data_IF_701867821681
#
_entry.id   IF_701867821681
#
_cell.length_a   1.000
_cell.length_b   1.000
_cell.length_c   1.000
_cell.angle_alpha   90.00
_cell.angle_beta   90.00
_cell.angle_gamma   90.00
#
_symmetry.space_group_name_H-M   'P 1'
#
loop_
_entity.id
_entity.type
_entity.pdbx_description
1 polymer ?
#
# COMPACT_ATOMS: atom_id res chain seq x y z
N UNK A 1 5.29 71.90 -37.46
CA UNK A 1 4.37 70.58 -38.24
C UNK A 1 5.02 69.90 -37.81
N UNK A 2 4.81 68.37 -36.86
CA UNK A 2 4.69 66.94 -37.07
C UNK A 2 6.16 66.38 -36.78
N UNK A 3 6.63 66.53 -35.64
CA UNK A 3 6.21 64.84 -35.09
C UNK A 3 7.52 64.06 -35.68
N UNK A 4 8.44 63.39 -34.92
CA UNK A 4 8.46 61.57 -34.50
C UNK A 4 9.59 61.65 -33.65
N UNK A 5 9.57 61.18 -32.58
CA UNK A 5 10.56 60.82 -31.73
C UNK A 5 10.55 58.93 -32.11
N UNK A 6 11.45 58.61 -32.61
CA UNK A 6 11.78 57.07 -32.65
C UNK A 6 12.72 56.32 -31.93
N UNK A 7 12.77 55.94 -30.69
CA UNK A 7 13.73 55.02 -29.51
C UNK A 7 13.22 53.45 -30.20
N UNK A 8 14.43 53.19 -30.78
CA UNK A 8 14.93 51.99 -30.73
C UNK A 8 15.76 51.23 -29.32
N UNK A 9 14.87 51.01 -28.72
CA UNK A 9 15.18 50.29 -27.37
C UNK A 9 15.05 48.61 -28.54
N UNK A 10 16.54 48.33 -28.56
CA UNK A 10 16.48 47.01 -29.54
C UNK A 10 16.15 45.94 -28.28
N UNK A 11 15.30 45.07 -28.61
CA UNK A 11 14.68 43.93 -27.85
C UNK A 11 16.20 43.16 -28.06
N UNK A 12 16.63 42.91 -26.76
CA UNK A 12 17.26 42.06 -26.47
C UNK A 12 16.37 40.69 -26.38
N UNK A 13 16.50 40.01 -27.65
CA UNK A 13 15.91 38.48 -27.34
C UNK A 13 16.11 37.53 -26.30
N UNK A 14 15.69 37.56 -25.13
CA UNK A 14 15.88 36.54 -24.11
C UNK A 14 16.36 35.27 -25.06
N UNK A 15 17.25 35.03 -25.02
CA UNK A 15 17.99 33.75 -25.29
C UNK A 15 17.36 32.42 -24.79
N UNK A 16 16.51 31.54 -24.95
CA UNK A 16 16.06 30.54 -24.60
C UNK A 16 16.63 29.90 -23.40
N UNK A 17 16.17 30.53 -22.12
CA UNK A 17 16.25 29.46 -20.95
C UNK A 17 15.91 27.70 -21.27
N UNK A 18 17.12 26.87 -21.06
CA UNK A 18 16.53 25.79 -21.08
C UNK A 18 15.54 25.52 -20.84
N UNK A 19 14.94 24.74 -21.80
CA UNK A 19 13.09 23.68 -21.09
C UNK A 19 13.87 23.20 -20.34
N UNK A 20 13.42 23.18 -18.78
CA UNK A 20 13.48 21.70 -18.02
C UNK A 20 13.14 20.61 -18.88
N UNK A 21 13.80 19.62 -18.25
CA UNK A 21 13.46 18.10 -18.86
C UNK A 21 12.20 17.49 -17.45
N UNK A 22 11.25 17.39 -18.27
CA UNK A 22 10.07 17.18 -17.81
C UNK A 22 10.63 15.81 -16.58
N UNK A 23 9.95 15.93 -15.50
CA UNK A 23 10.14 15.11 -14.50
C UNK A 23 9.05 13.71 -14.35
N UNK A 24 9.62 12.34 -14.83
CA UNK A 24 8.66 11.70 -14.78
C UNK A 24 8.58 10.91 -13.23
N UNK A 25 7.22 10.97 -13.06
CA UNK A 25 6.72 10.60 -12.00
C UNK A 25 5.45 9.09 -11.69
N UNK A 26 6.11 7.92 -10.96
CA UNK A 26 4.85 6.64 -10.48
C UNK A 26 4.57 7.27 -9.06
N UNK A 27 3.23 7.51 -9.41
CA UNK A 27 2.22 7.33 -8.32
C UNK A 27 1.82 6.49 -7.69
N UNK A 28 1.52 5.64 -7.04
CA UNK A 28 1.05 4.10 -6.38
C UNK A 28 0.41 4.31 -4.90
N UNK A 29 -0.95 3.34 -4.74
CA UNK A 29 -1.59 3.15 -3.76
C UNK A 29 -1.13 1.15 -3.59
N UNK A 30 -1.44 0.93 -2.47
CA UNK A 30 -1.75 -0.57 -2.60
C UNK A 30 -3.11 -1.43 -1.60
N UNK A 31 -3.76 -2.00 -2.46
CA UNK A 31 -4.82 -2.77 -1.68
C UNK A 31 -4.42 -4.14 -0.73
N UNK A 32 -4.30 -3.98 0.64
CA UNK A 32 -4.16 -5.58 1.49
C UNK A 32 -5.19 -6.31 0.90
N UNK A 33 -4.77 -7.78 1.66
CA UNK A 33 -5.70 -9.18 1.23
C UNK A 33 -6.73 -9.07 2.57
N UNK A 34 -8.16 -9.19 2.12
CA UNK A 34 -9.09 -9.26 3.37
C UNK A 34 -8.99 -10.50 3.67
N UNK A 35 -8.43 -11.14 4.48
CA UNK A 35 -7.98 -12.26 5.16
C UNK A 35 -6.67 -12.21 6.12
N UNK A 36 -6.16 -11.46 5.88
CA UNK A 36 -4.77 -11.33 6.72
C UNK A 36 -4.76 -10.55 8.35
N UNK A 37 -6.63 -10.30 8.08
CA UNK A 37 -6.69 -9.61 9.28
C UNK A 37 -7.26 -10.30 10.51
N UNK A 38 -6.66 -10.32 11.43
CA UNK A 38 -7.52 -11.76 12.38
C UNK A 38 -8.62 -11.97 12.49
N UNK A 39 -9.05 -13.08 12.46
CA UNK A 39 -10.65 -13.67 12.23
C UNK A 39 -10.76 -13.35 13.87
N UNK A 40 -11.87 -12.47 14.22
CA UNK A 40 -12.21 -12.04 15.83
C UNK A 40 -13.39 -10.93 15.79
N UNK A 41 -13.99 -10.78 16.66
CA UNK A 41 -14.64 -9.44 16.97
C UNK A 41 -13.90 -8.84 17.80
N UNK A 42 -13.84 -6.97 17.71
CA UNK A 42 -13.31 -6.46 18.39
C UNK A 42 -12.22 -6.08 17.49
N UNK A 43 -11.73 -6.32 16.93
CA UNK A 43 -10.11 -6.25 16.07
C UNK A 43 -9.92 -4.39 15.79
N UNK A 44 -8.99 -3.94 16.49
CA UNK A 44 -9.01 -2.68 16.29
C UNK A 44 -7.39 -2.68 14.92
N UNK A 45 -7.75 -1.34 14.53
CA UNK A 45 -7.26 -1.05 13.25
C UNK A 45 -5.81 -2.07 13.01
N UNK A 46 -5.39 -2.82 12.06
CA UNK A 46 -4.48 -4.08 12.26
C UNK A 46 -3.15 -2.58 11.77
N UNK A 47 -2.10 -3.19 12.33
CA UNK A 47 -1.35 -2.00 12.10
C UNK A 47 -0.38 -2.97 10.58
N UNK A 48 0.33 -1.56 10.06
CA UNK A 48 0.57 -1.58 8.32
C UNK A 48 1.50 -3.39 8.53
N UNK A 49 2.26 -3.65 9.42
CA UNK A 49 2.93 -4.91 9.43
C UNK A 49 2.75 -6.27 9.24
N UNK A 50 1.40 -6.23 9.49
CA UNK A 50 0.56 -7.35 9.13
C UNK A 50 -0.42 -7.70 7.71
N UNK A 51 0.11 -6.58 6.39
CA UNK A 51 -0.18 -7.02 5.78
C UNK A 51 -0.04 -7.33 4.61
N UNK A 52 -0.62 -9.10 4.01
CA UNK A 52 -0.61 -9.17 2.43
C UNK A 52 -0.76 -8.15 1.32
N UNK A 53 0.19 -7.62 0.99
CA UNK A 53 0.06 -6.77 -0.45
C UNK A 53 -0.95 -7.79 -1.75
N UNK A 54 -2.09 -7.54 -2.08
CA UNK A 54 -2.94 -8.15 -2.51
C UNK A 54 -2.93 -7.41 -4.06
N UNK A 55 -3.09 -6.39 -3.98
CA UNK A 55 -3.11 -5.47 -5.32
C UNK A 55 -2.07 -4.52 -5.37
N UNK A 56 -1.49 -3.83 -6.55
CA UNK A 56 -1.29 -2.45 -6.24
C UNK A 56 -1.37 -1.59 -7.75
N UNK A 57 -1.99 -0.04 -7.57
CA UNK A 57 -2.28 0.16 -8.48
C UNK A 57 -1.50 1.29 -8.59
N UNK A 58 -0.65 1.94 -10.05
CA UNK A 58 -0.01 2.44 -10.43
C UNK A 58 -0.28 3.34 -11.30
N UNK A 59 0.21 5.03 -11.47
CA UNK A 59 -0.33 5.77 -12.26
C UNK A 59 0.62 6.44 -12.56
N UNK A 60 1.31 6.23 -14.04
CA UNK A 60 2.23 7.21 -14.84
C UNK A 60 1.92 8.77 -15.29
N UNK A 61 3.14 9.61 -14.97
CA UNK A 61 2.77 11.07 -15.42
C UNK A 61 4.37 11.61 -15.64
N UNK A 62 4.13 12.83 -16.47
CA UNK A 62 5.03 13.83 -16.55
C UNK A 62 4.86 15.22 -15.90
N UNK A 63 6.12 15.70 -15.26
CA UNK A 63 5.54 16.88 -14.43
C UNK A 63 6.07 18.30 -15.35
N UNK A 64 5.51 19.04 -16.35
CA UNK A 64 6.43 19.88 -16.95
C UNK A 64 6.96 21.24 -15.66
N UNK A 65 6.59 21.18 -14.99
CA UNK A 65 6.93 22.57 -13.67
C UNK A 65 5.48 23.29 -13.54
N UNK A 66 4.67 22.88 -14.18
CA UNK A 66 3.44 23.75 -14.04
C UNK A 66 1.95 22.71 -13.69
N UNK A 67 1.82 21.57 -14.87
CA UNK A 67 1.12 20.92 -15.33
C UNK A 67 1.52 19.43 -14.98
N UNK A 68 0.49 18.18 -14.26
CA UNK A 68 1.22 16.80 -14.44
C UNK A 68 0.14 16.38 -15.91
N UNK A 69 0.86 15.67 -16.49
CA UNK A 69 -0.10 14.74 -17.76
C UNK A 69 0.62 13.44 -17.50
N UNK A 70 -0.34 12.66 -16.97
CA UNK A 70 -0.70 11.17 -17.17
C UNK A 70 -0.30 10.36 -18.39
N UNK A 71 0.47 9.26 -18.00
CA UNK A 71 1.18 8.70 -19.23
C UNK A 71 0.96 7.53 -19.37
N UNK A 72 0.30 6.83 -17.89
CA UNK A 72 -0.08 5.48 -18.24
C UNK A 72 -0.47 5.18 -16.96
N UNK A 73 -1.57 3.82 -16.99
CA UNK A 73 -2.34 3.35 -15.73
C UNK A 73 -1.34 1.69 -15.57
N UNK A 74 -1.14 1.65 -14.30
CA UNK A 74 -0.55 -0.18 -14.30
C UNK A 74 -1.38 -0.58 -13.52
N UNK A 75 -1.74 -2.07 -13.45
CA UNK A 75 -3.03 -2.69 -11.58
C UNK A 75 -1.41 -4.27 -11.56
N UNK A 76 -1.14 -4.23 -10.51
CA UNK A 76 0.05 -5.44 -10.31
C UNK A 76 -0.97 -6.38 -9.91
N UNK A 77 -1.42 -7.52 -9.87
CA UNK A 77 -2.05 -8.32 -9.76
C UNK A 77 -1.39 -9.97 -9.83
N UNK A 78 -2.12 -11.01 -9.26
CA UNK A 78 -1.30 -12.05 -9.43
C UNK A 78 -0.70 -12.75 -7.93
N UNK A 79 0.39 -13.31 -8.32
CA UNK A 79 0.55 -14.29 -7.29
C UNK A 79 1.92 -13.75 -5.65
N UNK A 80 2.60 -12.93 -6.64
CA UNK A 80 3.80 -11.99 -6.47
C UNK A 80 3.26 -10.69 -6.13
N UNK A 81 2.29 -10.02 -5.73
CA UNK A 81 2.16 -8.85 -5.95
C UNK A 81 3.19 -7.90 -5.36
N UNK A 82 3.62 -8.24 -4.55
CA UNK A 82 4.64 -7.56 -3.20
C UNK A 82 6.42 -7.24 -4.28
N UNK A 83 6.97 -8.13 -5.00
CA UNK A 83 8.16 -8.59 -5.73
C UNK A 83 7.97 -7.82 -7.15
N UNK A 84 6.43 -8.00 -7.93
CA UNK A 84 6.36 -7.30 -9.14
C UNK A 84 6.28 -6.07 -8.47
N UNK A 85 5.68 -5.12 -7.64
CA UNK A 85 5.40 -3.69 -7.04
C UNK A 85 6.87 -3.47 -7.24
N UNK A 86 7.67 -3.81 -6.69
CA UNK A 86 9.44 -2.96 -6.27
C UNK A 86 10.04 -3.61 -7.67
N UNK A 87 9.63 -4.53 -8.75
CA UNK A 87 10.21 -4.43 -10.26
C UNK A 87 9.87 -3.64 -10.78
N UNK A 88 8.36 -3.20 -10.95
CA UNK A 88 7.62 -2.07 -11.62
C UNK A 88 8.30 -0.91 -11.02
N UNK A 89 8.42 -0.61 -9.54
CA UNK A 89 9.31 0.31 -8.89
C UNK A 89 10.60 0.72 -9.40
N UNK A 90 11.29 -0.08 -9.78
CA UNK A 90 12.73 -0.37 -10.35
C UNK A 90 12.83 0.18 -11.33
N UNK A 91 14.14 1.42 -11.08
CA UNK A 91 14.71 2.28 -12.25
C UNK A 91 13.46 3.63 -12.91
N UNK A 92 12.39 3.90 -11.66
CA UNK A 92 11.34 5.25 -11.67
C UNK A 92 12.30 6.30 -11.44
N UNK A 93 12.29 7.58 -11.88
CA UNK A 93 12.61 8.57 -11.63
C UNK A 93 12.62 9.03 -10.28
N UNK A 94 10.94 9.30 -10.39
CA UNK A 94 10.29 9.67 -8.90
C UNK A 94 9.11 8.85 -8.71
N UNK A 95 8.70 8.21 -7.11
CA UNK A 95 8.16 7.67 -6.59
C UNK A 95 7.22 8.26 -5.37
N UNK A 96 5.72 8.85 -5.70
CA UNK A 96 5.60 9.20 -5.03
C UNK A 96 3.67 8.41 -4.36
N UNK A 97 3.54 8.81 -2.99
CA UNK A 97 2.07 7.72 -2.74
C UNK A 97 2.23 8.17 -1.06
N UNK A 98 0.77 8.05 -0.80
CA UNK A 98 0.62 8.11 0.83
C UNK A 98 0.45 7.33 1.73
N UNK A 99 1.53 7.17 2.77
CA UNK A 99 2.12 6.40 3.00
C UNK A 99 2.82 5.67 3.00
N UNK A 100 3.68 5.57 2.14
CA UNK A 100 3.92 4.45 1.54
C UNK A 100 5.79 3.41 1.91
N UNK A 101 6.48 5.23 2.53
CA UNK A 101 7.22 4.73 3.83
C UNK A 101 7.10 3.16 4.86
N UNK A 102 5.66 4.23 5.50
CA UNK A 102 5.42 3.52 7.19
C UNK A 102 4.18 2.63 6.75
N UNK A 103 3.92 2.38 5.44
CA UNK A 103 2.72 1.26 5.51
C UNK A 103 3.14 0.14 4.29
N UNK A 104 3.10 0.95 2.91
CA UNK A 104 3.22 -0.12 1.69
C UNK A 104 4.39 -1.15 1.33
N UNK A 105 5.76 0.01 1.48
CA UNK A 105 7.40 -0.84 1.42
C UNK A 105 7.78 -1.12 2.19
N UNK A 106 6.66 -1.32 3.72
CA UNK A 106 7.02 -1.73 4.99
C UNK A 106 6.54 -3.16 4.88
N UNK A 107 5.24 -3.24 4.40
CA UNK A 107 4.54 -4.43 4.09
C UNK A 107 5.40 -5.22 3.16
N UNK A 108 5.76 -4.64 2.06
CA UNK A 108 6.64 -5.16 1.15
C UNK A 108 8.05 -5.98 1.68
N UNK A 109 8.93 -5.57 2.12
CA UNK A 109 9.67 -5.49 3.23
C UNK A 109 9.61 -6.72 3.88
N UNK A 110 8.63 -7.18 4.74
CA UNK A 110 8.61 -8.31 5.09
C UNK A 110 8.59 -9.77 4.16
N UNK A 111 8.12 -9.98 3.00
CA UNK A 111 8.17 -10.41 1.98
C UNK A 111 9.47 -10.53 0.89
N UNK A 112 9.76 -9.51 0.45
CA UNK A 112 11.16 -9.33 -0.72
C UNK A 112 11.55 -8.10 -0.53
N UNK A 113 12.80 -8.22 -0.62
CA UNK A 113 14.29 -7.24 -0.50
C UNK A 113 13.53 -5.36 -1.05
N UNK A 114 13.76 -4.65 -0.75
CA UNK A 114 13.74 -3.40 -1.46
C UNK A 114 14.80 -2.54 -1.69
N UNK A 115 15.39 -2.62 -2.70
CA UNK A 115 16.97 -1.58 -2.88
C UNK A 115 16.61 -0.30 -2.17
N UNK A 116 17.74 0.13 -1.95
CA UNK A 116 17.76 1.59 -1.54
C UNK A 116 17.88 2.50 -2.71
N UNK A 117 18.17 2.06 -3.52
CA UNK A 117 17.72 3.21 -4.30
C UNK A 117 16.73 3.64 -4.66
N UNK A 118 15.65 2.90 -4.78
CA UNK A 118 14.10 3.20 -4.81
C UNK A 118 13.83 3.93 -3.39
N UNK A 119 14.35 3.56 -2.10
CA UNK A 119 14.49 5.00 -1.31
C UNK A 119 14.55 6.02 -1.40
N UNK A 120 15.74 6.53 -1.84
CA UNK A 120 16.24 7.47 -2.44
C UNK A 120 15.30 8.45 -3.44
N UNK A 121 14.40 7.71 -4.05
CA UNK A 121 13.41 8.09 -4.81
C UNK A 121 12.23 8.48 -4.49
N UNK A 122 11.38 8.48 -3.60
CA UNK A 122 10.27 8.31 -2.70
C UNK A 122 9.95 9.00 -1.99
N UNK A 123 8.85 9.62 -2.27
CA UNK A 123 8.30 10.92 -1.33
C UNK A 123 7.06 10.19 -0.76
N UNK A 124 7.03 10.32 0.47
CA UNK A 124 5.92 10.03 1.07
C UNK A 124 4.90 11.61 1.87
N UNK A 125 3.73 11.29 1.12
CA UNK A 125 2.78 12.62 1.16
C UNK A 125 2.44 12.55 2.60
N UNK A 126 2.58 11.40 2.97
CA UNK A 126 1.67 11.82 4.67
C UNK A 126 3.14 11.79 5.32
N UNK A 127 4.07 11.35 5.38
CA UNK A 127 5.17 11.56 6.64
C UNK A 127 5.50 13.04 5.91
N UNK A 128 5.50 13.38 4.65
CA UNK A 128 5.35 15.09 4.39
C UNK A 128 4.89 16.08 5.25
N UNK A 129 3.49 15.33 4.77
CA UNK A 129 2.30 16.59 5.21
C UNK A 129 2.78 16.71 6.95
N UNK A 130 2.20 15.85 7.97
CA UNK A 130 2.62 15.79 9.25
C UNK A 130 3.95 16.11 9.46
N UNK A 131 5.39 16.69 8.55
CA UNK A 131 6.49 17.06 9.27
C UNK A 131 6.19 18.57 9.24
N UNK A 132 5.05 18.89 8.25
CA UNK A 132 5.22 20.39 7.58
C UNK A 132 4.47 20.89 8.99
N UNK A 133 3.16 20.48 9.41
CA UNK A 133 1.83 20.36 10.28
C UNK A 133 2.38 20.43 11.96
N UNK A 134 3.94 19.88 11.75
CA UNK A 134 4.61 20.06 13.18
C UNK A 134 3.69 19.13 14.56
N UNK A 135 3.24 18.21 13.96
CA UNK A 135 2.58 17.86 15.35
C UNK A 135 2.13 16.27 15.20
N UNK A 136 2.31 15.65 16.17
CA UNK A 136 2.34 13.75 16.21
C UNK A 136 1.48 13.38 14.96
N UNK A 137 1.68 12.10 14.55
CA UNK A 137 1.16 11.17 13.57
C UNK A 137 -0.04 10.90 15.21
N UNK A 138 -1.28 11.08 14.88
CA UNK A 138 -2.36 11.76 14.05
C UNK A 138 -3.50 12.35 13.77
N UNK A 139 -3.87 12.24 12.44
CA UNK A 139 -5.73 12.25 12.20
C UNK A 139 -5.38 14.26 11.58
N UNK A 140 -5.95 14.29 10.52
CA UNK A 140 -6.08 15.34 9.80
C UNK A 140 -5.27 15.29 8.24
N UNK A 141 -4.62 14.47 8.26
CA UNK A 141 -3.17 14.33 7.15
C UNK A 141 -3.33 12.75 6.07
N UNK A 142 -5.11 12.30 6.14
CA UNK A 142 -5.20 11.40 5.40
C UNK A 142 -5.05 11.37 4.19
N UNK A 143 -5.26 10.80 3.22
CA UNK A 143 -5.96 10.88 1.87
C UNK A 143 -7.22 11.79 1.79
N UNK A 144 -8.14 11.43 2.18
CA UNK A 144 -9.47 11.95 1.93
C UNK A 144 -9.44 13.23 3.07
N UNK A 145 -8.50 13.45 4.14
CA UNK A 145 -8.18 14.71 4.17
C UNK A 145 -7.68 15.75 3.61
N UNK A 146 -6.53 15.29 2.77
CA UNK A 146 -6.03 16.16 2.09
C UNK A 146 -6.12 16.36 1.02
N UNK A 147 -7.54 15.36 -0.23
CA UNK A 147 -7.74 15.41 -0.98
C UNK A 147 -9.09 16.52 -0.69
N UNK A 148 -9.80 16.51 0.19
CA UNK A 148 -10.74 17.68 0.73
C UNK A 148 -10.15 19.12 1.00
N UNK A 149 -9.56 19.25 1.47
CA UNK A 149 -8.57 20.64 1.87
C UNK A 149 -7.96 20.72 0.89
N UNK A 150 -7.01 19.83 -0.33
CA UNK A 150 -6.48 20.81 -0.97
C UNK A 150 -7.19 20.95 -2.64
N UNK A 151 -7.94 20.00 -2.78
CA UNK A 151 -8.64 19.96 -4.05
C UNK A 151 -9.96 20.54 -3.80
N UNK A 152 -10.71 20.51 -2.96
CA UNK A 152 -12.22 20.86 -2.49
C UNK A 152 -13.19 19.50 -2.65
N UNK A 153 -12.66 18.34 -3.13
CA UNK A 153 -13.01 17.05 -3.59
C UNK A 153 -13.32 16.16 -1.93
N UNK A 154 -14.47 15.31 -2.11
CA UNK A 154 -14.59 14.17 -1.29
C UNK A 154 -14.42 13.01 -1.86
N UNK A 155 -13.28 11.90 -1.37
CA UNK A 155 -13.43 10.79 -1.87
C UNK A 155 -14.06 9.86 -2.01
N UNK A 156 -14.56 9.63 -3.05
CA UNK A 156 -15.62 9.18 -2.75
C UNK A 156 -15.27 7.04 -2.66
N UNK A 157 -15.14 6.73 -1.84
CA UNK A 157 -15.06 5.09 -1.67
C UNK A 157 -16.63 4.76 -1.83
N UNK A 158 -17.04 3.85 -2.45
CA UNK A 158 -18.11 3.18 -2.62
C UNK A 158 -18.34 2.40 -1.15
N UNK A 159 -19.04 2.83 -0.45
CA UNK A 159 -19.48 2.27 1.43
C UNK A 159 -20.52 1.50 1.06
N UNK A 160 -20.14 0.35 0.61
CA UNK A 160 -21.41 -1.00 0.62
C UNK A 160 -21.37 -0.87 2.26
N UNK A 161 -22.68 -1.41 2.39
CA UNK A 161 -22.85 -1.14 4.38
C UNK A 161 -21.96 -2.70 5.12
N UNK A 162 -21.48 -2.48 6.20
CA UNK A 162 -20.90 -3.52 6.85
C UNK A 162 -21.61 -3.59 7.81
N UNK A 163 -23.25 -4.05 7.62
CA UNK A 163 -23.78 -4.77 8.27
C UNK A 163 -24.57 -4.93 7.60
N UNK A 164 -24.90 -5.58 6.50
CA UNK A 164 -25.77 -6.07 5.78
C UNK A 164 -25.89 -7.78 6.47
N UNK A 165 -27.20 -7.83 7.10
CA UNK A 165 -27.20 -9.28 8.25
C UNK A 165 -27.38 -10.46 7.06
N UNK A 166 -26.52 -10.99 6.95
CA UNK A 166 -26.29 -12.09 6.09
C UNK A 166 -24.74 -12.44 5.66
N UNK A 167 -23.85 -11.73 5.63
CA UNK A 167 -22.57 -11.34 5.74
C UNK A 167 -21.67 -12.18 6.65
N UNK A 168 -22.18 -12.90 8.04
CA UNK A 168 -21.26 -12.93 9.30
C UNK A 168 -19.64 -13.63 8.77
N UNK A 169 -18.84 -12.72 9.55
CA UNK A 169 -17.32 -13.69 9.42
C UNK A 169 -17.59 -15.01 10.28
N UNK A 170 -17.29 -15.73 9.76
CA UNK A 170 -17.91 -17.54 10.66
C UNK A 170 -18.00 -18.75 10.28
N UNK A 171 -18.81 -18.31 8.82
CA UNK A 171 -18.67 -19.21 7.91
C UNK A 171 -17.02 -19.90 7.25
N UNK A 172 -17.10 -21.05 7.31
CA UNK A 172 -15.48 -21.67 7.24
C UNK A 172 -15.23 -21.11 5.93
N UNK A 173 -16.03 -20.61 4.71
CA UNK A 173 -15.29 -20.34 3.56
C UNK A 173 -15.07 -18.28 3.85
N UNK A 174 -14.31 -17.68 4.55
CA UNK A 174 -13.90 -16.49 4.90
C UNK A 174 -13.37 -15.97 3.39
N UNK A 175 -13.86 -15.80 2.48
CA UNK A 175 -13.21 -15.07 1.05
C UNK A 175 -15.05 -15.01 0.36
N UNK A 176 -15.38 -13.98 0.75
CA UNK A 176 -16.75 -13.58 -0.35
C UNK A 176 -15.80 -13.01 -1.82
N UNK A 177 -16.35 -12.93 -2.90
CA UNK A 177 -15.40 -12.88 -4.25
C UNK A 177 -15.90 -11.91 -4.76
N UNK A 178 -17.09 -10.82 -4.34
CA UNK A 178 -17.75 -9.92 -4.73
C UNK A 178 -16.74 -8.86 -3.99
N UNK A 179 -15.19 -8.63 -4.57
CA UNK A 179 -14.39 -7.52 -4.21
C UNK A 179 -15.29 -6.55 -4.64
N UNK A 180 -15.94 -5.36 -4.31
CA UNK A 180 -16.43 -4.24 -4.94
C UNK A 180 -15.58 -3.30 -3.68
N UNK A 181 -13.91 -3.80 -3.91
CA UNK A 181 -13.21 -2.96 -3.18
C UNK A 181 -12.92 -1.70 -4.19
N UNK A 182 -12.86 -0.36 -3.73
CA UNK A 182 -12.24 0.38 -4.41
C UNK A 182 -10.95 0.42 -4.96
N UNK A 183 -10.78 0.84 -6.47
CA UNK A 183 -9.44 0.53 -7.65
C UNK A 183 -8.45 1.20 -6.76
N UNK A 184 -7.01 1.02 -6.28
CA UNK A 184 -5.74 1.36 -5.95
C UNK A 184 -5.21 2.39 -7.07
N UNK A 185 -5.68 1.93 -8.03
CA UNK A 185 -5.42 3.71 -8.97
C UNK A 185 -6.27 4.98 -9.17
N UNK A 186 -7.75 4.67 -8.38
CA UNK A 186 -8.24 5.68 -8.32
C UNK A 186 -7.38 6.49 -6.95
N UNK A 187 -7.19 5.61 -5.52
CA UNK A 187 -6.28 6.14 -4.95
C UNK A 187 -4.86 6.74 -5.56
N UNK A 188 -4.22 6.23 -6.00
CA UNK A 188 -3.07 6.96 -7.01
C UNK A 188 -3.34 7.84 -7.59
N UNK A 189 -4.43 8.00 -8.06
CA UNK A 189 -4.79 9.06 -8.95
C UNK A 189 -5.02 10.24 -8.32
N UNK A 190 -5.40 10.33 -7.14
CA UNK A 190 -5.81 11.49 -6.02
C UNK A 190 -4.59 11.91 -5.50
N UNK A 191 -3.61 11.24 -4.95
CA UNK A 191 -2.17 11.48 -4.87
C UNK A 191 -1.79 11.85 -5.78
N UNK A 192 -1.82 11.68 -6.98
CA UNK A 192 -0.84 12.41 -8.00
C UNK A 192 -1.91 13.82 -8.02
N UNK A 193 -3.06 13.79 -8.39
CA UNK A 193 -3.65 14.98 -8.38
C UNK A 193 -3.48 16.22 -6.83
N UNK A 194 -3.47 15.69 -5.78
CA UNK A 194 -3.33 16.14 -4.73
C UNK A 194 -1.79 16.75 -4.68
N UNK A 195 -0.67 16.07 -4.28
CA UNK A 195 0.59 16.28 -5.31
C UNK A 195 0.84 17.46 -6.21
N UNK A 196 0.22 17.46 -7.30
CA UNK A 196 0.30 18.12 -7.92
C UNK A 196 0.06 19.89 -7.90
N UNK A 197 -1.40 19.84 -6.38
CA UNK A 197 -1.96 21.01 -6.08
C UNK A 197 -0.78 21.74 -5.31
N UNK A 198 -0.29 20.83 -4.09
CA UNK A 198 0.88 20.82 -3.48
C UNK A 198 2.14 21.98 -4.33
N UNK A 199 2.48 21.30 -4.69
CA UNK A 199 3.78 21.96 -5.85
C UNK A 199 3.59 23.14 -6.64
N UNK A 200 2.41 23.11 -6.86
CA UNK A 200 1.87 24.61 -8.14
C UNK A 200 1.28 25.64 -7.38
N UNK A 201 0.38 25.06 -6.04
CA UNK A 201 -0.21 26.39 -5.30
C UNK A 201 1.05 26.57 -3.90
N UNK A 202 2.09 26.42 -3.92
CA UNK A 202 3.16 25.91 -2.70
C UNK A 202 2.09 26.06 -1.32
N UNK A 203 1.34 25.38 -1.35
CA UNK A 203 0.61 25.55 -0.22
C UNK A 203 -0.11 24.02 0.37
N UNK A 204 -0.23 23.63 1.67
CA UNK A 204 -0.31 22.13 2.49
C UNK A 204 -1.62 22.53 3.29
N UNK A 205 -3.23 22.04 2.75
CA UNK A 205 -3.64 22.06 3.15
C UNK A 205 -4.24 20.69 4.25
N UNK A 206 -4.50 20.75 5.70
CA UNK A 206 -5.17 19.81 6.53
C UNK A 206 -5.98 19.73 6.71
N UNK A 207 -7.00 18.73 7.22
CA UNK A 207 -8.31 18.79 7.83
C UNK A 207 -7.87 18.72 9.65
N UNK A 208 -9.43 18.62 9.73
CA UNK A 208 -9.28 18.65 11.39
C UNK A 208 -9.30 17.14 12.12
N UNK A 209 -8.15 16.93 12.83
CA UNK A 209 -8.27 16.04 13.42
C UNK A 209 -9.18 15.16 14.20
N UNK A 210 -9.40 14.06 13.94
CA UNK A 210 -10.87 13.04 15.36
C UNK A 210 -10.05 12.98 16.46
N UNK A 211 -11.19 13.54 17.05
CA UNK A 211 -11.03 13.19 18.63
C UNK A 211 -10.32 11.97 19.29
N UNK A 212 -9.16 12.32 20.27
CA UNK A 212 -8.93 10.71 20.54
C UNK A 212 -8.59 10.22 21.56
N UNK A 213 -10.27 10.52 22.31
CA UNK A 213 -11.12 9.86 23.06
C UNK A 213 -12.19 10.70 23.90
N UNK A 214 -13.12 9.51 24.05
CA UNK A 214 -14.57 10.66 24.60
C UNK A 214 -14.45 9.57 26.26
N UNK A 215 -14.09 10.41 26.73
CA UNK A 215 -14.11 9.83 28.70
C UNK A 215 -15.97 9.24 28.50
N UNK A 216 -15.89 8.78 29.48
CA UNK A 216 -17.29 7.93 30.15
C UNK A 216 -18.54 9.05 30.66
N UNK A 217 -17.83 10.13 30.71
CA UNK A 217 -18.23 11.12 31.51
C UNK A 217 -18.64 12.43 30.34
N UNK A 218 -18.09 12.41 29.34
CA UNK A 218 -18.48 13.25 27.78
C UNK A 218 -16.91 13.99 27.86
N UNK A 219 -16.35 14.34 28.52
CA UNK A 219 -15.02 15.18 27.94
C UNK A 219 -14.06 14.73 26.43
N UNK A 220 -14.54 15.13 25.87
CA UNK A 220 -13.64 14.64 24.53
C UNK A 220 -12.54 15.28 24.21
N UNK A 221 -11.56 15.04 24.53
CA UNK A 221 -9.91 15.69 23.73
C UNK A 221 -10.09 16.31 22.80
N UNK A 222 -10.53 18.05 22.02
CA UNK A 222 -10.22 18.31 20.37
C UNK A 222 -8.82 17.96 19.97
N UNK A 223 -9.43 17.36 18.63
CA UNK A 223 -8.57 16.77 17.75
C UNK A 223 -7.67 18.14 17.11
N UNK A 224 -6.62 17.52 16.42
CA UNK A 224 -6.14 18.67 16.28
C UNK A 224 -6.88 19.86 15.09
N UNK A 225 -6.28 21.14 15.05
CA UNK A 225 -7.59 22.08 14.48
C UNK A 225 -6.75 21.87 12.88
N UNK A 226 -7.91 22.16 11.86
CA UNK A 226 -7.35 22.17 10.66
C UNK A 226 -6.82 23.75 10.47
N UNK A 227 -5.79 23.49 9.27
CA UNK A 227 -4.96 24.29 9.14
C UNK A 227 -4.23 24.17 7.20
N UNK A 228 -3.50 25.43 7.32
CA UNK A 228 -2.34 25.45 5.95
C UNK A 228 -1.14 26.03 6.12
N UNK A 229 0.06 25.25 6.10
CA UNK A 229 1.12 25.86 5.86
C UNK A 229 1.70 26.70 4.55
N UNK A 230 2.41 27.26 4.25
CA UNK A 230 2.79 27.92 2.92
C UNK A 230 3.91 26.61 2.74
N UNK A 231 4.78 26.26 1.62
CA UNK A 231 5.86 25.34 1.12
C UNK A 231 6.82 26.43 0.38
N UNK A 232 8.05 26.41 0.95
CA UNK A 232 8.98 27.57 0.53
C UNK A 232 9.78 26.81 -0.35
N UNK A 233 10.94 27.29 -0.95
CA UNK A 233 11.68 26.32 -2.17
C UNK A 233 12.52 24.90 -2.09
N UNK A 234 12.51 24.95 -0.32
CA UNK A 234 13.31 23.38 -0.22
C UNK A 234 11.71 22.35 0.06
N UNK A 235 11.43 22.65 0.22
CA UNK A 235 9.89 21.61 0.50
C UNK A 235 9.41 21.27 -0.91
N UNK A 236 9.40 22.21 -1.86
CA UNK A 236 9.25 21.96 -3.78
C UNK A 236 10.16 21.51 -3.94
N UNK A 237 11.60 21.52 -3.78
CA UNK A 237 12.79 20.56 -3.70
C UNK A 237 12.64 19.55 -3.78
N UNK A 238 11.91 19.38 -2.62
CA UNK A 238 12.11 17.64 -1.90
C UNK A 238 10.40 16.72 -2.97
N UNK A 239 9.58 17.59 -2.78
CA UNK A 239 8.58 16.76 -3.23
C UNK A 239 8.33 16.62 -4.64
N UNK A 240 9.58 17.63 -5.73
CA UNK A 240 10.01 17.15 -7.20
C UNK A 240 11.18 16.05 -7.50
N UNK A 241 11.97 15.60 -6.14
CA UNK A 241 12.93 15.01 -6.06
C UNK A 241 14.19 15.61 -6.50
N UNK A 242 13.93 16.98 -6.29
CA UNK A 242 15.61 17.57 -6.90
C UNK A 242 16.31 17.62 -5.54
N UNK A 243 15.87 17.28 -4.13
CA UNK A 243 16.09 16.98 -3.05
C UNK A 243 16.13 15.30 -2.06
N UNK A 244 16.63 14.76 -1.72
CA UNK A 244 15.80 13.63 -1.24
C UNK A 244 15.28 13.65 0.49
N UNK A 245 13.95 13.12 -0.07
CA UNK A 245 12.73 13.28 1.44
C UNK A 245 13.83 12.89 2.63
N UNK A 246 13.53 13.47 3.78
CA UNK A 246 14.25 13.23 4.65
C UNK A 246 13.66 12.03 5.34
N UNK A 247 12.75 11.36 5.50
CA UNK A 247 12.14 10.18 5.68
C UNK A 247 12.29 9.10 5.12
N UNK A 248 12.81 9.37 3.86
CA UNK A 248 13.32 8.36 2.77
C UNK A 248 14.91 8.23 3.09
N UNK A 249 15.65 9.43 3.19
CA UNK A 249 16.92 9.29 4.05
C UNK A 249 17.05 8.43 5.12
N UNK A 250 16.33 8.74 6.29
CA UNK A 250 16.13 8.33 7.65
C UNK A 250 15.91 6.40 7.58
N UNK A 251 15.18 6.16 6.67
CA UNK A 251 14.90 5.15 6.10
C UNK A 251 16.30 4.35 5.59
N UNK A 252 16.60 4.97 4.66
CA UNK A 252 17.91 4.28 4.29
C UNK A 252 18.57 4.18 4.87
N UNK A 253 18.91 4.94 5.91
CA UNK A 253 20.35 4.97 6.86
C UNK A 253 19.96 4.19 7.67
N UNK A 254 18.66 4.25 8.56
CA UNK A 254 18.19 2.70 9.59
C UNK A 254 18.82 1.30 9.07
N UNK A 255 18.04 0.91 7.43
CA UNK A 255 18.36 -0.29 7.03
C UNK A 255 19.73 -0.75 6.93
N UNK A 256 20.74 0.69 6.43
CA UNK A 256 21.88 0.23 6.57
C UNK A 256 22.62 0.01 7.54
N UNK A 257 22.62 1.05 8.81
CA UNK A 257 23.42 0.87 9.93
C UNK A 257 22.72 0.08 11.02
N UNK A 258 21.22 0.01 11.29
CA UNK A 258 20.88 -0.79 12.43
C UNK A 258 20.17 -2.52 11.84
N UNK A 259 19.71 -2.40 10.47
CA UNK A 259 18.58 -3.43 9.76
C UNK A 259 17.31 -3.30 10.09
N UNK A 260 17.13 -2.24 10.15
CA UNK A 260 15.93 -1.72 10.60
C UNK A 260 15.20 -1.03 10.08
N UNK A 261 13.55 -1.47 9.73
CA UNK A 261 12.86 -0.92 8.79
C UNK A 261 12.05 0.19 10.14
N UNK A 262 12.27 1.78 9.66
CA UNK A 262 11.38 2.84 10.04
C UNK A 262 10.67 2.52 11.24
N UNK A 263 10.37 3.05 12.50
CA UNK A 263 9.94 2.63 13.28
C UNK A 263 8.07 2.87 12.82
N UNK A 264 7.20 2.07 13.62
CA UNK A 264 5.51 2.40 13.66
C UNK A 264 5.36 3.82 13.96
N UNK A 265 4.97 4.70 13.20
CA UNK A 265 3.56 5.95 13.32
C UNK A 265 2.70 5.82 14.59
N UNK A 266 2.24 4.45 15.13
CA UNK A 266 1.58 4.13 16.39
C UNK A 266 2.91 3.33 17.46
N UNK A 267 2.67 3.29 18.27
CA UNK A 267 3.90 2.63 18.86
C UNK A 267 2.91 0.87 19.42
N UNK A 268 3.72 -0.08 18.72
CA UNK A 268 3.30 -1.18 19.25
C UNK A 268 4.46 -2.03 19.78
N UNK A 269 4.51 -3.13 20.84
CA UNK A 269 5.59 -3.51 20.91
C UNK A 269 5.80 -4.77 19.47
N UNK A 270 4.52 -5.12 19.51
CA UNK A 270 4.65 -5.75 18.17
C UNK A 270 5.26 -5.35 16.93
N UNK A 271 4.62 -4.43 16.30
CA UNK A 271 4.47 -3.61 14.98
C UNK A 271 6.39 -3.55 15.13
N UNK A 272 7.19 -3.14 16.19
CA UNK A 272 8.37 -2.52 16.78
C UNK A 272 9.08 -3.82 16.33
N UNK A 273 8.81 -5.08 16.87
CA UNK A 273 9.46 -6.58 16.31
C UNK A 273 9.62 -6.64 15.28
N UNK A 274 8.22 -6.73 14.44
CA UNK A 274 8.80 -7.22 12.92
C UNK A 274 8.93 -6.10 11.79
N UNK A 275 8.82 -4.85 12.21
CA UNK A 275 9.77 -4.13 11.82
C UNK A 275 11.69 -4.23 11.91
N UNK A 276 12.22 -4.72 13.20
CA UNK A 276 13.13 -4.94 12.85
C UNK A 276 13.28 -6.77 12.63
N UNK A 277 12.34 -8.11 12.67
CA UNK A 277 12.57 -9.07 11.97
C UNK A 277 12.36 -9.09 10.23
N UNK A 278 12.20 -7.91 9.78
CA UNK A 278 11.85 -7.91 8.45
C UNK A 278 13.01 -7.17 7.58
N UNK A 279 13.58 -6.25 8.06
CA UNK A 279 14.99 -5.30 7.87
C UNK A 279 16.50 -5.90 7.90
N UNK A 280 16.54 -7.56 8.31
CA UNK A 280 17.66 -7.95 8.17
C UNK A 280 17.71 -8.86 6.59
N UNK A 281 18.67 -9.32 6.40
CA UNK A 281 18.77 -10.63 5.49
C UNK A 281 17.42 -11.50 5.95
N UNK A 282 16.51 -11.77 5.40
CA UNK A 282 15.42 -12.41 5.86
C UNK A 282 15.74 -13.90 5.65
N UNK A 283 16.05 -14.76 6.99
CA UNK A 283 16.66 -15.88 6.92
C UNK A 283 15.27 -16.65 6.25
N UNK A 284 15.33 -17.28 5.05
CA UNK A 284 13.94 -18.68 5.10
C UNK A 284 13.40 -19.01 6.34
N UNK A 285 12.30 -19.22 6.48
CA UNK A 285 11.21 -19.77 7.77
C UNK A 285 11.52 -21.17 7.34
N UNK A 286 12.40 -21.88 7.76
CA UNK A 286 13.05 -23.36 7.80
C UNK A 286 12.05 -23.98 7.75
N UNK A 287 10.86 -23.58 9.23
CA UNK A 287 9.65 -24.83 9.61
C UNK A 287 8.71 -24.35 9.18
N UNK A 288 9.01 -23.15 8.40
CA UNK A 288 7.70 -23.48 7.03
C UNK A 288 7.69 -24.19 5.88
N UNK A 289 9.48 -24.35 5.25
CA UNK A 289 9.66 -24.75 4.15
C UNK A 289 9.72 -26.39 4.27
N UNK A 290 9.91 -27.28 5.60
CA UNK A 290 9.51 -27.90 5.96
C UNK A 290 8.08 -28.76 6.14
N UNK A 291 7.06 -27.65 6.17
CA UNK A 291 5.80 -28.02 5.74
C UNK A 291 5.41 -28.20 4.61
N UNK A 292 5.76 -26.78 3.55
CA UNK A 292 5.70 -27.14 2.01
C UNK A 292 6.13 -28.22 2.09
N UNK A 293 7.56 -28.78 1.98
CA UNK A 293 8.15 -29.94 1.22
C UNK A 293 7.15 -31.26 1.72
N UNK A 294 6.29 -31.34 3.00
CA UNK A 294 5.74 -32.26 3.51
C UNK A 294 4.38 -32.33 2.40
N UNK A 295 3.72 -31.20 1.93
CA UNK A 295 2.26 -30.99 1.53
C UNK A 295 3.00 -31.13 0.11
N UNK A 296 4.26 -31.13 -0.56
CA UNK A 296 4.37 -31.56 -1.95
C UNK A 296 4.71 -33.11 -1.84
N UNK A 297 5.45 -33.42 -1.17
CA UNK A 297 5.60 -35.17 -0.95
C UNK A 297 4.01 -35.71 -0.81
N UNK A 298 3.35 -35.15 -0.35
CA UNK A 298 2.08 -35.25 -0.40
C UNK A 298 0.70 -35.88 -1.54
N UNK A 299 1.54 -34.67 -2.71
CA UNK A 299 0.91 -34.03 -3.61
C UNK A 299 -0.23 -33.09 -3.36
N UNK A 300 -0.65 -32.31 -1.97
CA UNK A 300 -1.13 -31.46 -1.85
C UNK A 300 -1.35 -30.34 -2.75
N UNK A 301 0.31 -29.97 -2.61
CA UNK A 301 0.66 -29.02 -3.49
C UNK A 301 1.54 -29.29 -4.85
N UNK A 302 1.55 -28.63 -5.90
CA UNK A 302 1.83 -29.13 -7.21
C UNK A 302 3.66 -29.49 -7.32
N UNK A 303 3.92 -30.58 -8.02
CA UNK A 303 4.80 -30.98 -7.71
C UNK A 303 5.98 -30.41 -8.83
N UNK A 304 5.58 -29.63 -10.18
CA UNK A 304 6.12 -28.90 -10.55
C UNK A 304 6.45 -27.24 -10.58
N UNK A 305 5.44 -26.76 -8.61
CA UNK A 305 5.76 -25.01 -8.49
C UNK A 305 6.72 -25.27 -7.61
N UNK A 306 7.76 -24.61 -7.93
CA UNK A 306 9.16 -24.12 -6.98
C UNK A 306 8.71 -23.31 -6.24
N UNK A 307 8.54 -24.05 -5.27
CA UNK A 307 8.09 -22.65 -4.07
C UNK A 307 9.40 -21.61 -3.74
N UNK A 308 9.08 -20.22 -3.81
CA UNK A 308 10.29 -19.14 -3.84
C UNK A 308 10.16 -18.99 -2.13
N UNK A 309 11.01 -18.23 -2.15
CA UNK A 309 11.22 -17.58 -0.83
C UNK A 309 10.26 -16.75 -0.19
N UNK A 310 9.74 -15.75 -1.23
CA UNK A 310 8.58 -15.11 -1.23
C UNK A 310 6.79 -15.67 -0.69
N UNK A 311 6.93 -16.77 -1.21
CA UNK A 311 5.96 -17.94 -0.81
C UNK A 311 5.56 -18.05 0.79
N UNK A 312 6.73 -18.44 0.97
CA UNK A 312 6.82 -18.69 2.18
C UNK A 312 6.66 -17.86 3.22
N UNK A 313 6.82 -16.88 3.03
CA UNK A 313 7.02 -15.31 3.57
C UNK A 313 5.55 -14.88 3.23
N UNK A 314 5.01 -14.99 2.87
CA UNK A 314 3.54 -14.59 2.45
C UNK A 314 3.07 -15.51 2.89
N UNK A 315 3.23 -16.93 3.26
CA UNK A 315 2.26 -17.90 4.16
C UNK A 315 2.43 -17.04 5.91
N UNK A 316 3.84 -16.80 6.18
CA UNK A 316 3.75 -16.38 7.04
C UNK A 316 2.80 -15.00 7.77
N UNK A 317 2.71 -14.10 6.71
CA UNK A 317 1.90 -13.02 6.79
C UNK A 317 0.94 -12.98 6.69
N UNK A 318 0.19 -13.96 6.07
CA UNK A 318 -1.05 -14.40 6.13
C UNK A 318 -1.70 -14.89 7.62
N UNK A 319 -1.08 -15.45 8.28
CA UNK A 319 -1.33 -15.69 9.94
C UNK A 319 -1.64 -14.59 10.53
N UNK A 320 -0.98 -13.35 10.31
CA UNK A 320 -1.39 -12.31 11.29
C UNK A 320 -0.31 -11.95 12.09
N UNK A 321 -0.36 -10.92 12.62
CA UNK A 321 1.38 -9.83 13.76
C UNK A 321 1.90 -11.08 14.43
N UNK A 322 0.68 -11.43 15.27
CA UNK A 322 1.30 -12.36 16.74
C UNK A 322 2.04 -14.21 15.78
N UNK A 323 1.32 -14.59 14.95
CA UNK A 323 2.24 -15.76 14.76
C UNK A 323 2.49 -15.78 13.76
N UNK A 324 3.15 -14.66 12.97
CA UNK A 324 3.98 -13.95 12.12
C UNK A 324 5.67 -13.92 12.90
N UNK A 325 5.23 -13.42 14.28
CA UNK A 325 6.35 -12.94 15.17
C UNK A 325 6.88 -14.74 15.77
N UNK A 326 6.10 -15.49 16.42
CA UNK A 326 6.17 -16.71 16.54
C UNK A 326 6.71 -17.84 15.50
N UNK A 327 6.37 -17.74 14.65
CA UNK A 327 7.33 -18.04 13.34
C UNK A 327 8.27 -18.14 12.66
N UNK A 328 8.48 -16.53 12.64
CA UNK A 328 9.94 -16.49 12.84
C UNK A 328 10.95 -16.13 14.33
N UNK A 329 10.44 -16.13 15.21
CA UNK A 329 11.16 -16.31 16.46
C UNK A 329 11.70 -18.13 16.28
N UNK A 330 10.67 -18.62 16.45
CA UNK A 330 11.23 -20.12 16.13
C UNK A 330 12.06 -20.62 14.45
N UNK A 331 12.04 -19.90 13.59
CA UNK A 331 13.09 -19.90 12.25
C UNK A 331 14.32 -19.47 12.84
N UNK A 332 14.62 -18.01 13.82
CA UNK A 332 15.66 -17.69 13.99
C UNK A 332 16.45 -18.50 14.85
N UNK A 333 15.23 -19.54 16.15
CA UNK A 333 16.30 -20.19 17.47
C UNK A 333 15.93 -21.60 16.92
N UNK A 334 15.77 -22.23 15.83
CA UNK A 334 15.82 -23.64 15.27
C UNK A 334 14.84 -24.13 16.19
N UNK A 335 13.80 -23.45 16.74
CA UNK A 335 12.65 -24.20 17.24
C UNK A 335 11.62 -24.73 16.01
N UNK A 336 10.98 -25.91 16.30
CA UNK A 336 10.23 -26.39 15.51
C UNK A 336 8.59 -25.79 16.10
N UNK A 337 7.69 -25.61 14.13
CA UNK A 337 6.27 -25.30 14.82
C UNK A 337 5.45 -25.61 15.82
N UNK A 338 4.73 -24.84 16.66
CA UNK A 338 3.89 -25.37 17.77
C UNK A 338 2.53 -26.29 16.97
N UNK A 339 1.87 -27.16 17.36
CA UNK A 339 0.95 -27.95 17.02
C UNK A 339 -0.04 -26.88 16.11
N UNK A 340 -0.70 -26.14 17.26
CA UNK A 340 -1.93 -25.11 16.37
C UNK A 340 -1.05 -23.98 15.36
N UNK A 341 0.34 -24.02 14.96
CA UNK A 341 0.63 -22.90 13.65
C UNK A 341 0.64 -23.90 12.85
N UNK A 342 1.05 -25.17 13.10
CA UNK A 342 1.12 -26.17 11.75
C UNK A 342 0.05 -26.01 10.77
N UNK A 343 -1.15 -26.18 11.07
CA UNK A 343 -2.15 -26.44 10.31
C UNK A 343 -2.56 -25.27 9.99
N UNK A 344 -2.78 -23.78 10.69
CA UNK A 344 -3.05 -22.47 9.85
C UNK A 344 -1.14 -21.82 8.83
N UNK A 345 -0.01 -22.15 9.54
CA UNK A 345 0.83 -22.23 7.81
C UNK A 345 0.72 -23.34 6.71
N UNK A 346 0.38 -24.73 6.70
CA UNK A 346 0.27 -25.27 5.64
C UNK A 346 -1.31 -25.03 4.88
N UNK A 347 -2.28 -24.64 5.25
CA UNK A 347 -3.26 -24.02 5.10
C UNK A 347 -3.19 -22.76 4.14
N UNK A 348 -2.23 -21.46 5.00
CA UNK A 348 -2.10 -20.72 3.98
C UNK A 348 -0.96 -21.05 2.61
N UNK A 349 0.07 -22.07 2.66
CA UNK A 349 0.67 -22.14 1.55
C UNK A 349 -0.42 -22.98 0.29
N UNK A 350 -0.74 -23.51 0.85
CA UNK A 350 -1.91 -24.55 0.11
C UNK A 350 -3.10 -23.37 -0.35
N UNK A 351 -3.36 -22.25 0.16
CA UNK A 351 -4.58 -21.21 -0.73
C UNK A 351 -3.73 -20.57 -2.01
N UNK A 352 -2.03 -20.08 -1.41
CA UNK A 352 -1.02 -19.26 -2.18
C UNK A 352 -0.85 -20.58 -3.29
N UNK A 353 -0.92 -21.87 -3.18
CA UNK A 353 -0.86 -22.78 -3.84
C UNK A 353 -1.80 -22.92 -5.19
N UNK A 354 -2.97 -22.62 -4.85
CA UNK A 354 -4.18 -23.04 -5.85
C UNK A 354 -5.14 -21.77 -6.14
N UNK A 355 -4.38 -20.48 -6.67
CA UNK A 355 -5.50 -19.42 -6.51
C UNK A 355 -6.62 -19.85 -7.69
N UNK A 356 -6.46 -20.48 -8.31
CA UNK A 356 -7.65 -21.17 -9.25
C UNK A 356 -9.25 -21.62 -8.19
N UNK A 357 -8.89 -22.35 -7.27
CA UNK A 357 -9.59 -22.75 -6.27
C UNK A 357 -10.03 -21.66 -5.26
N UNK A 358 -9.12 -20.40 -5.18
CA UNK A 358 -10.27 -18.80 -4.44
C UNK A 358 -11.00 -18.57 -5.55
N UNK A 359 -10.64 -18.51 -7.01
CA UNK A 359 -11.21 -18.12 -8.10
C UNK A 359 -12.39 -18.60 -8.35
N UNK A 360 -12.31 -19.84 -8.32
CA UNK A 360 -13.48 -20.57 -8.72
C UNK A 360 -14.78 -20.92 -7.50
N UNK A 361 -14.52 -20.51 -6.57
CA UNK A 361 -15.77 -20.45 -6.02
C UNK A 361 -16.23 -19.23 -5.60
N UNK A 362 -15.81 -18.16 -6.66
CA UNK A 362 -16.27 -16.68 -6.59
C UNK A 362 -17.61 -16.39 -8.08
N UNK A 363 -17.43 -17.42 -8.77
CA UNK A 363 -18.87 -17.50 -9.72
C UNK A 363 -19.74 -18.36 -8.95
N UNK A 364 -20.93 -17.49 -8.11
CA UNK A 364 -22.27 -18.02 -7.89
C UNK A 364 -22.78 -18.81 -9.33
N UNK A 365 -23.00 -20.20 -8.81
CA UNK A 365 -23.86 -20.96 -10.17
C UNK A 365 -25.06 -20.15 -10.38
N UNK A 366 -25.15 -19.22 -11.67
CA UNK A 366 -26.17 -18.95 -12.18
C UNK A 366 -26.11 -20.40 -13.30
N UNK A 367 -26.92 -21.40 -13.32
CA UNK A 367 -27.69 -22.54 -13.70
C UNK A 367 -27.20 -21.88 -15.34
N UNK A 368 -26.58 -23.33 -15.84
CA UNK A 368 -27.50 -24.09 -17.05
C UNK A 368 -27.11 -25.52 -16.81
N UNK A 369 -28.14 -26.34 -16.79
CA UNK A 369 -29.06 -26.54 -17.33
C UNK A 369 -30.17 -27.18 -16.22
N UNK A 370 -31.66 -26.63 -16.13
CA UNK A 370 -32.39 -27.75 -15.33
C UNK A 370 -32.54 -28.56 -16.73
N UNK A 371 -32.90 -30.11 -16.89
CA UNK A 371 -33.18 -30.76 -17.76
C UNK A 371 -34.54 -30.38 -18.38
N UNK A 372 -34.75 -30.30 -19.93
CA UNK A 372 -35.97 -29.97 -20.39
C UNK A 372 -37.17 -31.09 -20.18
N UNK A 373 -38.35 -30.67 -20.17
CA UNK A 373 -39.40 -31.55 -19.80
C UNK A 373 -39.74 -32.37 -20.83
N UNK A 374 -40.00 -33.68 -20.01
CA UNK A 374 -40.21 -35.22 -20.86
C UNK A 374 -41.61 -34.68 -21.45
N UNK A 375 -41.85 -34.53 -22.36
CA UNK A 375 -43.47 -34.69 -23.34
C UNK A 375 -43.30 -35.55 -25.05
N UNK A 376 -43.07 -36.90 -25.46
CA UNK A 376 -44.32 -37.28 -25.07
C UNK A 376 -44.03 -38.81 -25.58
N UNK A 377 -44.63 -39.91 -25.31
CA UNK A 377 -45.45 -40.69 -25.77
C UNK A 377 -45.26 -41.34 -26.77
N UNK A 378 -44.86 -42.39 -27.07
CA UNK A 378 -45.77 -43.69 -27.41
C UNK A 378 -45.51 -44.04 -29.45
N UNK A 379 -45.01 -45.41 -29.69
CA UNK A 379 -45.45 -46.12 -30.09
C UNK A 379 -44.22 -47.00 -31.10
N UNK A 380 -44.22 -48.13 -30.81
CA UNK A 380 -44.03 -49.47 -31.28
C UNK A 380 -44.52 -50.54 -31.02
#
# INVERSE_FOLDING_TARGET
MRSSTGGETAQRRQAGQPRRRPISLTFYDVDYERGSRAHGRSVAAAPPEGGLIGRAGLVHADFDGEHLRITGYEIITGPHPASALINALHGKQLIVGQGILTADLRAAAMVTPIPSQLLNRTIDTLAFAHRIRGGPFPTGCNLDDLVKENLGEMRCRVRFPTSAPGLRPGGISGMSPERHDADPREDAMLVARTWEALVTTRTLAWGAGKPFWTHRDGDTRPGTAAGSAELDGEHIAELTGEQTQIEAAEWAARIREEGRIMRPTTPSINGLLLANLAAAYIPVPEPVRIIADTLQAAGEIPSDRVLQAEDLYMACQYLGTQQNLDVRHRSATGKKLTKPLREPVAWALWQLTHPEWTAAHGTGAKRQGRPPPATSGSRS
#
